data_IF_117064592489
#
_entry.id   IF_117064592489
#
_cell.length_a   1.000
_cell.length_b   1.000
_cell.length_c   1.000
_cell.angle_alpha   90.00
_cell.angle_beta   90.00
_cell.angle_gamma   90.00
#
_symmetry.space_group_name_H-M   'P 1'
#
loop_
_entity.id
_entity.type
_entity.pdbx_description
1 polymer ?
#
# COMPACT_ATOMS: atom_id res chain seq x y z
N UNK A 1 19.39 11.48 -2.05
CA UNK A 1 17.84 10.66 -2.48
C UNK A 1 17.59 10.74 -0.56
N UNK A 2 16.65 10.92 -0.36
CA UNK A 2 16.19 10.59 0.98
C UNK A 2 16.23 9.09 1.32
N UNK A 3 17.24 9.20 2.25
CA UNK A 3 17.14 7.56 3.10
C UNK A 3 15.56 7.22 3.33
N UNK A 4 15.59 5.66 3.31
CA UNK A 4 14.69 5.77 4.80
C UNK A 4 14.92 5.78 6.18
N UNK A 5 14.01 6.64 7.00
CA UNK A 5 14.63 7.23 8.69
C UNK A 5 14.64 5.46 9.34
N UNK A 6 16.06 5.68 9.87
CA UNK A 6 16.82 4.35 10.77
C UNK A 6 15.21 3.73 11.78
N UNK A 7 14.59 4.46 12.45
CA UNK A 7 13.35 3.86 13.46
C UNK A 7 12.49 3.97 12.36
N UNK A 8 12.30 3.62 11.22
CA UNK A 8 10.82 2.80 10.34
C UNK A 8 11.77 1.60 10.00
N UNK A 9 13.06 1.91 9.20
CA UNK A 9 13.48 0.88 8.55
C UNK A 9 13.38 -0.37 8.95
N UNK A 10 13.16 -1.32 9.98
CA UNK A 10 12.74 -2.57 11.02
C UNK A 10 11.11 -2.72 10.32
N UNK A 11 10.44 -1.83 9.94
CA UNK A 11 9.18 -1.98 9.73
C UNK A 11 8.72 -2.02 8.01
N UNK A 12 9.65 -1.24 7.22
CA UNK A 12 9.82 -1.33 5.85
C UNK A 12 10.10 -2.25 5.18
N UNK A 13 10.76 -3.49 5.97
CA UNK A 13 11.63 -4.31 5.57
C UNK A 13 10.89 -5.27 5.00
N UNK A 14 11.09 -5.90 4.16
CA UNK A 14 10.23 -7.63 3.45
C UNK A 14 9.62 -8.42 4.67
N UNK A 15 8.23 -8.59 4.75
CA UNK A 15 7.99 -9.58 5.72
C UNK A 15 7.64 -11.04 5.23
N UNK A 16 7.59 -11.80 5.92
CA UNK A 16 7.54 -13.32 5.88
C UNK A 16 6.08 -13.58 4.81
N UNK A 17 5.91 -14.88 4.18
CA UNK A 17 5.06 -14.88 3.21
C UNK A 17 3.87 -15.60 3.88
N UNK A 18 2.94 -16.37 3.86
CA UNK A 18 1.76 -14.40 3.30
C UNK A 18 1.69 -13.49 4.72
N UNK A 19 2.13 -12.21 4.58
CA UNK A 19 1.52 -11.19 5.99
C UNK A 19 0.85 -10.04 4.96
N UNK A 20 0.12 -9.63 6.13
CA UNK A 20 -0.91 -8.33 5.60
C UNK A 20 -0.34 -6.71 6.40
N UNK A 21 -0.06 -5.79 5.85
CA UNK A 21 0.44 -4.84 6.40
C UNK A 21 -0.75 -3.96 6.09
N UNK A 22 -1.69 -3.28 7.29
CA UNK A 22 -2.51 -2.26 7.39
C UNK A 22 -1.78 -0.78 7.55
N UNK A 23 -1.80 0.00 6.63
CA UNK A 23 -1.64 1.27 6.88
C UNK A 23 -3.09 2.67 6.85
N UNK A 24 -3.25 3.12 8.05
CA UNK A 24 -4.52 3.79 8.35
C UNK A 24 -4.20 5.55 8.26
N UNK A 25 -4.94 6.22 7.91
CA UNK A 25 -5.02 7.56 7.81
C UNK A 25 -5.87 8.28 8.70
N UNK A 26 -6.14 10.01 8.49
CA UNK A 26 -7.12 10.50 9.22
C UNK A 26 -6.71 11.48 8.39
N UNK A 27 -7.80 12.54 7.94
CA UNK A 27 -7.69 13.65 7.05
C UNK A 27 -6.79 14.44 7.69
N UNK A 28 -5.89 14.88 6.99
CA UNK A 28 -4.73 15.42 7.45
C UNK A 28 -3.21 14.96 7.62
N UNK A 29 -3.54 13.06 7.98
CA UNK A 29 -2.72 12.33 8.03
C UNK A 29 -2.38 11.27 6.88
N UNK A 30 -2.14 12.15 6.04
CA UNK A 30 -2.10 10.67 5.19
C UNK A 30 -0.67 9.70 4.70
N UNK A 31 -1.16 8.23 4.76
CA UNK A 31 0.03 7.26 4.66
C UNK A 31 0.90 7.17 3.13
N UNK A 32 0.46 8.30 1.87
CA UNK A 32 1.64 8.03 0.93
C UNK A 32 2.96 7.97 0.99
N UNK A 33 3.52 8.62 1.97
CA UNK A 33 4.43 8.68 2.44
C UNK A 33 5.39 7.46 3.13
N UNK A 34 4.42 6.54 3.66
CA UNK A 34 4.68 5.48 4.36
C UNK A 34 4.60 4.67 2.81
N UNK A 35 3.47 4.40 2.14
CA UNK A 35 3.42 3.58 0.56
C UNK A 35 5.07 3.90 -0.20
N UNK A 36 5.15 5.02 0.08
CA UNK A 36 6.74 5.58 -0.77
C UNK A 36 7.57 4.81 -0.06
N UNK A 37 7.70 4.94 1.13
CA UNK A 37 8.82 4.09 1.56
C UNK A 37 9.07 2.39 1.45
N UNK A 38 7.15 1.62 1.59
CA UNK A 38 8.16 0.31 1.40
C UNK A 38 7.83 0.58 -0.50
N UNK A 39 7.12 1.28 -1.30
CA UNK A 39 8.04 1.18 -2.54
C UNK A 39 9.61 1.28 -2.89
N UNK A 40 10.01 2.48 -1.60
CA UNK A 40 11.70 2.43 -1.32
C UNK A 40 12.50 1.42 -1.24
N UNK A 41 12.02 0.68 -0.40
CA UNK A 41 12.70 -0.37 0.65
C UNK A 41 12.67 -1.51 -0.99
N UNK A 42 11.45 -2.14 -1.28
CA UNK A 42 11.41 -3.34 -1.99
C UNK A 42 11.93 -3.09 -3.46
N UNK A 43 12.12 -1.80 -4.39
CA UNK A 43 12.10 -1.44 -5.36
C UNK A 43 13.81 -0.97 -5.40
N UNK A 44 14.15 -0.08 -4.56
CA UNK A 44 15.39 0.66 -4.37
C UNK A 44 16.59 -0.63 -3.94
N UNK A 45 16.24 -1.73 -3.22
CA UNK A 45 17.26 -2.26 -2.75
C UNK A 45 18.21 -3.42 -3.48
N UNK A 46 17.78 -3.67 -4.47
CA UNK A 46 18.57 -3.75 -6.19
C UNK A 46 18.89 -2.39 -6.27
N UNK A 47 19.34 -1.28 -6.64
CA UNK A 47 19.55 -0.63 -7.42
C UNK A 47 21.01 0.46 -6.88
N UNK A 48 21.27 -0.37 -5.74
CA UNK A 48 22.56 -0.13 -5.43
C UNK A 48 23.29 -1.39 -5.69
N UNK A 49 22.69 -2.64 -5.61
CA UNK A 49 23.34 -3.94 -6.56
C UNK A 49 23.55 -3.86 -7.65
N UNK A 50 22.87 -3.18 -8.49
CA UNK A 50 22.94 -2.58 -10.25
C UNK A 50 23.93 -1.74 -9.95
N UNK A 51 24.74 -1.24 -8.97
CA UNK A 51 25.90 -0.40 -9.53
C UNK A 51 27.00 -0.98 -9.52
N UNK A 52 27.18 -2.66 -8.75
CA UNK A 52 28.34 -3.59 -8.64
C UNK A 52 27.46 -4.07 -9.51
N UNK A 53 28.03 -4.54 -10.73
CA UNK A 53 27.98 -5.95 -11.51
C UNK A 53 28.56 -6.57 -11.14
N UNK A 54 27.64 -8.05 -10.11
CA UNK A 54 27.83 -9.19 -10.18
C UNK A 54 26.74 -10.21 -10.05
N UNK A 55 26.50 -10.77 -11.21
CA UNK A 55 25.35 -12.02 -11.19
C UNK A 55 25.75 -13.00 -10.89
N UNK A 56 25.54 -13.32 -9.42
CA UNK A 56 26.35 -14.29 -8.36
C UNK A 56 24.94 -14.28 -7.56
N UNK A 57 24.68 -15.25 -6.82
CA UNK A 57 23.51 -15.65 -6.07
C UNK A 57 22.08 -15.04 -5.98
N UNK A 58 21.31 -16.11 -5.96
CA UNK A 58 19.69 -16.48 -5.96
C UNK A 58 18.93 -15.52 -5.25
N UNK A 59 18.85 -14.04 -5.30
CA UNK A 59 17.90 -13.24 -5.08
C UNK A 59 16.94 -12.96 -5.06
N UNK A 60 16.16 -13.49 -4.43
CA UNK A 60 14.22 -13.04 -5.82
C UNK A 60 14.23 -12.43 -5.42
N UNK A 61 13.98 -11.94 -6.63
CA UNK A 61 13.42 -10.47 -6.85
C UNK A 61 12.38 -9.66 -6.92
N UNK A 62 12.16 -8.89 -6.12
CA UNK A 62 11.08 -8.74 -5.53
C UNK A 62 10.55 -7.12 -6.47
N UNK A 63 8.67 -7.80 -6.46
CA UNK A 63 8.45 -7.24 -7.51
C UNK A 63 7.42 -6.25 -6.72
N UNK A 64 6.70 -5.28 -7.65
CA UNK A 64 5.75 -4.83 -6.59
C UNK A 64 4.05 -4.18 -7.67
N UNK A 65 2.84 -4.81 -7.68
CA UNK A 65 1.96 -4.34 -8.04
C UNK A 65 1.34 -3.10 -7.21
N UNK A 66 0.84 -2.16 -7.61
CA UNK A 66 0.35 -0.87 -7.19
C UNK A 66 -1.18 -0.46 -7.77
N UNK A 67 -2.22 -0.66 -7.08
CA UNK A 67 -3.23 0.04 -7.01
C UNK A 67 -3.41 1.04 -6.06
N UNK A 68 -4.17 2.01 -6.81
CA UNK A 68 -4.56 2.93 -6.39
C UNK A 68 -6.17 3.34 -6.80
N UNK A 69 -6.82 3.31 -5.78
CA UNK A 69 -8.75 3.47 -5.97
C UNK A 69 -8.56 5.55 -6.08
N UNK A 70 -7.35 6.24 -5.67
CA UNK A 70 -7.71 7.30 -5.21
C UNK A 70 -6.66 8.46 -6.01
N UNK A 71 -5.80 7.62 -6.52
CA UNK A 71 -4.60 8.72 -7.11
C UNK A 71 -4.03 7.79 -8.36
N UNK A 72 -3.73 8.56 -9.32
CA UNK A 72 -2.68 8.32 -10.47
C UNK A 72 -1.80 8.09 -10.80
N UNK A 73 -1.16 7.44 -11.71
CA UNK A 73 0.18 7.07 -12.03
C UNK A 73 1.02 7.94 -11.42
N UNK A 74 0.90 9.36 -12.28
CA UNK A 74 1.73 10.58 -12.16
C UNK A 74 1.99 10.84 -10.61
N UNK A 75 1.26 10.96 -9.54
CA UNK A 75 1.18 11.12 -8.65
C UNK A 75 2.58 10.58 -7.60
N UNK A 76 2.14 8.42 -8.24
CA UNK A 76 3.13 8.14 -7.81
C UNK A 76 4.72 8.02 -8.04
N UNK A 77 4.68 8.56 -9.54
CA UNK A 77 5.74 8.61 -10.13
C UNK A 77 6.70 9.93 -9.58
N UNK A 78 5.82 10.68 -9.52
CA UNK A 78 7.00 12.00 -8.61
C UNK A 78 7.22 11.66 -6.91
N UNK A 79 6.61 11.29 -6.53
CA UNK A 79 7.08 10.90 -5.64
C UNK A 79 8.05 9.71 -4.98
N UNK A 80 7.90 8.97 -5.99
CA UNK A 80 9.29 8.00 -6.23
C UNK A 80 10.23 8.86 -6.68
N UNK A 81 9.98 9.64 -7.67
CA UNK A 81 11.23 10.42 -8.10
C UNK A 81 12.13 10.70 -7.29
N UNK A 82 11.44 11.21 -6.13
CA UNK A 82 11.90 12.21 -4.90
C UNK A 82 12.94 11.42 -4.29
N UNK A 83 12.60 10.02 -4.31
CA UNK A 83 13.20 8.88 -3.19
C UNK A 83 14.59 8.62 -4.42
N UNK A 84 14.70 9.09 -5.65
CA UNK A 84 15.69 8.67 -6.44
C UNK A 84 15.06 6.95 -7.07
N UNK A 85 13.83 6.78 -7.02
CA UNK A 85 13.20 5.57 -8.34
C UNK A 85 12.73 5.67 -9.11
N UNK A 86 12.71 5.22 -10.57
CA UNK A 86 12.57 5.60 -11.56
C UNK A 86 11.61 4.30 -12.31
N UNK A 87 10.16 4.79 -11.65
CA UNK A 87 9.19 3.94 -11.78
C UNK A 87 9.26 3.23 -13.05
N UNK A 88 9.44 4.27 -14.25
CA UNK A 88 9.27 3.90 -15.73
C UNK A 88 10.38 2.50 -16.11
N UNK A 89 11.70 3.31 -15.45
CA UNK A 89 12.64 1.80 -15.66
C UNK A 89 12.33 0.55 -14.81
N UNK A 90 11.77 0.55 -13.83
CA UNK A 90 11.30 -0.45 -12.91
C UNK A 90 10.28 -1.16 -13.56
N UNK A 91 9.47 -0.55 -14.38
CA UNK A 91 8.15 -1.17 -15.26
C UNK A 91 8.57 -1.76 -16.67
N UNK A 92 9.61 -1.45 -17.34
CA UNK A 92 10.43 -1.81 -18.37
C UNK A 92 11.01 -3.18 -17.85
N UNK A 93 11.70 -2.97 -17.14
CA UNK A 93 12.60 -4.54 -15.77
C UNK A 93 11.41 -5.60 -15.60
N UNK A 94 10.36 -5.51 -15.46
CA UNK A 94 8.83 -6.02 -14.86
C UNK A 94 8.93 -6.40 -13.42
N UNK A 95 9.54 -5.00 -13.01
CA UNK A 95 9.31 -5.21 -11.41
C UNK A 95 8.40 -4.20 -10.55
N UNK A 96 8.05 -3.04 -11.46
CA UNK A 96 6.83 -2.67 -11.29
C UNK A 96 5.74 -2.39 -12.16
N UNK A 97 4.49 -2.79 -11.35
CA UNK A 97 3.15 -2.27 -12.08
C UNK A 97 2.41 -1.90 -11.65
N UNK A 98 1.74 -1.01 -12.36
CA UNK A 98 0.51 0.10 -11.62
C UNK A 98 -0.82 -0.36 -12.03
N UNK A 99 -2.20 -0.64 -11.73
CA UNK A 99 -3.17 -0.59 -12.14
C UNK A 99 -4.00 0.64 -11.54
N UNK A 100 -4.81 1.32 -12.37
CA UNK A 100 -5.41 2.85 -12.02
C UNK A 100 -7.06 2.26 -11.67
N UNK A 101 -7.46 2.48 -10.62
CA UNK A 101 -9.11 2.02 -10.44
C UNK A 101 -9.45 3.81 -10.08
N UNK A 102 -8.88 4.64 -10.81
CA UNK A 102 -9.45 5.87 -10.25
C UNK A 102 -10.34 6.48 -11.73
N UNK A 103 -9.08 6.57 -12.69
CA UNK A 103 -9.54 7.43 -14.01
C UNK A 103 -10.82 6.81 -14.32
N UNK A 104 -11.17 5.92 -14.65
CA UNK A 104 -12.19 5.10 -15.78
C UNK A 104 -12.56 4.63 -15.11
N UNK A 105 -12.69 4.26 -14.02
CA UNK A 105 -13.67 2.63 -12.79
C UNK A 105 -15.40 3.50 -12.76
N UNK A 106 -15.54 4.55 -13.35
CA UNK A 106 -17.08 5.28 -13.21
C UNK A 106 -17.19 5.29 -14.62
N UNK A 107 -16.46 5.43 -15.57
CA UNK A 107 -16.84 5.49 -16.81
C UNK A 107 -17.74 4.41 -17.59
N UNK A 108 -18.31 4.81 -18.25
CA UNK A 108 -18.90 3.90 -19.30
C UNK A 108 -17.83 3.48 -20.59
N UNK A 109 -17.71 1.85 -20.61
CA UNK A 109 -16.65 0.86 -21.32
C UNK A 109 -17.34 1.85 -22.84
N UNK A 110 -16.61 2.96 -23.00
CA UNK A 110 -16.29 3.46 -24.46
C UNK A 110 -16.04 2.49 -25.99
N UNK A 111 -16.57 2.43 -26.68
CA UNK A 111 -16.18 1.11 -27.79
C UNK A 111 -15.52 2.24 -28.56
N UNK A 112 -13.85 1.73 -28.02
CA UNK A 112 -12.74 2.11 -28.23
C UNK A 112 -12.14 1.22 -29.64
N UNK A 113 -11.73 2.01 -30.32
CA UNK A 113 -10.98 1.28 -31.46
C UNK A 113 -9.99 0.43 -31.41
N UNK A 114 -9.76 -0.75 -31.65
CA UNK A 114 -8.91 -1.52 -30.90
C UNK A 114 -7.45 -0.84 -31.58
N UNK A 115 -6.79 -0.70 -30.17
CA UNK A 115 -4.99 -0.33 -30.41
C UNK A 115 -4.58 0.49 -29.11
N UNK A 116 -5.85 1.04 -28.33
CA UNK A 116 -5.23 2.35 -27.27
C UNK A 116 -5.59 2.13 -26.00
N UNK A 117 -6.23 0.65 -25.97
CA UNK A 117 -6.07 -0.02 -24.55
C UNK A 117 -5.10 0.59 -23.32
N UNK A 118 -5.04 0.88 -22.59
CA UNK A 118 -4.19 0.79 -20.94
C UNK A 118 -4.59 -0.41 -20.47
N UNK A 119 -3.91 -1.91 -20.55
CA UNK A 119 -3.97 -3.11 -19.96
C UNK A 119 -4.39 -3.14 -18.58
N UNK A 120 -3.68 -2.08 -17.64
CA UNK A 120 -3.73 -1.78 -16.86
C UNK A 120 -4.63 -0.79 -16.48
N UNK A 121 -5.99 -0.58 -16.25
CA UNK A 121 -6.95 0.17 -16.08
C UNK A 121 -8.03 -0.45 -15.91
N UNK A 122 -8.84 -0.05 -14.47
CA UNK A 122 -9.65 -1.01 -13.97
C UNK A 122 -11.08 0.40 -14.63
N UNK A 123 -11.97 -0.52 -15.36
CA UNK A 123 -13.41 0.16 -16.12
C UNK A 123 -14.14 -0.32 -15.83
N UNK A 124 -15.36 0.53 -15.38
CA UNK A 124 -16.85 0.15 -14.81
C UNK A 124 -16.63 -0.72 -13.78
N UNK A 125 -17.25 0.29 -12.85
CA UNK A 125 -17.52 -0.08 -11.38
C UNK A 125 -18.36 -1.32 -10.95
N UNK A 126 -17.85 -2.93 -11.62
CA UNK A 126 -18.14 -4.07 -11.78
C UNK A 126 -16.97 -5.11 -10.97
N UNK A 127 -17.79 -5.83 -10.16
CA UNK A 127 -17.09 -6.52 -9.33
C UNK A 127 -15.75 -7.50 -10.10
N UNK A 128 -16.54 -7.92 -11.19
CA UNK A 128 -15.46 -8.49 -12.05
C UNK A 128 -14.79 -8.22 -12.54
N UNK A 129 -15.02 -6.84 -13.34
CA UNK A 129 -13.90 -6.33 -13.75
C UNK A 129 -12.86 -5.82 -12.94
N UNK A 130 -12.90 -5.40 -11.71
CA UNK A 130 -11.64 -5.24 -10.53
C UNK A 130 -10.95 -6.61 -10.43
N UNK A 131 -11.84 -7.63 -10.28
CA UNK A 131 -11.27 -9.12 -10.02
C UNK A 131 -10.30 -9.67 -11.20
N UNK A 132 -10.99 -9.67 -12.45
CA UNK A 132 -10.26 -10.08 -13.66
C UNK A 132 -9.32 -9.14 -13.83
N UNK A 133 -9.04 -7.74 -13.47
CA UNK A 133 -8.18 -6.71 -13.96
C UNK A 133 -6.84 -7.26 -13.10
N UNK A 134 -7.06 -7.02 -11.61
CA UNK A 134 -6.07 -7.28 -10.75
C UNK A 134 -5.74 -9.09 -10.59
N UNK A 135 -6.01 -9.90 -10.82
CA UNK A 135 -5.98 -11.26 -10.95
C UNK A 135 -5.06 -11.92 -12.33
N UNK A 136 -5.43 -10.82 -13.35
CA UNK A 136 -4.76 -11.12 -14.90
C UNK A 136 -3.00 -10.47 -14.40
N UNK A 137 -3.32 -9.10 -14.33
CA UNK A 137 -1.94 -8.58 -14.11
C UNK A 137 -0.84 -9.04 -12.69
N UNK A 138 -1.55 -9.43 -11.76
CA UNK A 138 -0.89 -10.02 -10.78
C UNK A 138 -0.11 -11.75 -11.23
N UNK A 139 -1.06 -12.44 -12.40
CA UNK A 139 -0.91 -13.41 -12.80
C UNK A 139 0.78 -13.07 -13.99
N UNK A 140 0.24 -11.87 -14.34
CA UNK A 140 1.39 -11.62 -15.21
C UNK A 140 2.74 -11.46 -14.67
N UNK A 141 2.92 -10.82 -13.50
CA UNK A 141 3.29 -10.61 -13.00
C UNK A 141 4.61 -11.48 -12.38
N UNK A 142 3.70 -12.83 -12.15
CA UNK A 142 3.84 -14.03 -11.35
C UNK A 142 4.70 -14.90 -12.43
N UNK A 143 4.48 -15.00 -13.50
CA UNK A 143 5.21 -15.49 -14.81
C UNK A 143 6.43 -15.44 -14.79
N UNK A 144 7.70 -14.90 -14.33
CA UNK A 144 9.21 -14.76 -13.83
C UNK A 144 9.51 -14.93 -12.46
N UNK A 145 10.13 -15.55 -12.39
CA UNK A 145 10.56 -15.59 -10.95
C UNK A 145 10.86 -14.35 -9.72
N UNK A 146 10.89 -14.30 -8.75
CA UNK A 146 10.79 -13.49 -7.54
C UNK A 146 9.24 -12.80 -6.97
N UNK A 147 9.39 -12.55 -5.66
CA UNK A 147 8.13 -12.04 -4.90
C UNK A 147 7.46 -11.08 -5.34
N UNK A 148 6.05 -11.24 -5.26
CA UNK A 148 5.46 -10.48 -5.92
C UNK A 148 4.33 -9.55 -4.40
N UNK A 149 5.00 -8.31 -4.33
CA UNK A 149 3.95 -7.44 -3.14
C UNK A 149 2.79 -7.09 -3.92
N UNK A 150 1.65 -7.10 -3.06
CA UNK A 150 1.14 -6.32 -3.25
C UNK A 150 0.10 -5.09 -2.85
N UNK A 151 0.01 -3.40 -3.24
CA UNK A 151 0.19 -2.49 -2.64
C UNK A 151 -1.02 -2.04 -2.88
N UNK A 152 -2.31 -2.26 -2.32
CA UNK A 152 -3.25 -1.49 -2.43
C UNK A 152 -3.68 -0.07 -1.95
N UNK A 153 -3.80 1.20 -2.33
CA UNK A 153 -4.14 2.44 -2.08
C UNK A 153 -5.45 2.80 -2.24
N UNK A 154 -6.28 2.85 -1.22
CA UNK A 154 -7.72 3.31 -0.78
C UNK A 154 -8.93 2.73 -0.69
N UNK A 155 -8.57 1.44 -0.74
CA UNK A 155 -9.86 0.40 -1.45
C UNK A 155 -11.01 0.31 -0.35
N UNK A 156 -11.08 1.22 0.82
CA UNK A 156 -12.62 1.38 1.17
C UNK A 156 -13.11 2.70 0.07
N UNK A 157 -12.77 3.43 -0.66
CA UNK A 157 -13.52 3.77 -1.77
C UNK A 157 -14.44 3.06 -2.33
N UNK A 158 -14.45 2.12 -2.91
CA UNK A 158 -15.39 0.99 -3.71
C UNK A 158 -16.47 0.63 -2.42
N UNK A 159 -16.64 0.88 -1.20
CA UNK A 159 -17.24 0.56 -0.15
C UNK A 159 -18.55 2.37 -0.22
N UNK A 160 -17.66 3.04 -0.72
CA UNK A 160 -18.53 4.20 -0.21
C UNK A 160 -19.08 4.74 -2.12
N UNK A 161 -18.44 3.53 -2.66
CA UNK A 161 -19.40 4.34 -4.05
C UNK A 161 -19.61 2.75 -5.05
N UNK A 162 -19.74 1.72 -4.45
CA UNK A 162 -20.34 0.82 -5.75
C UNK A 162 -21.96 0.39 -4.65
N UNK A 163 -22.34 1.05 -4.39
CA UNK A 163 -24.15 0.88 -3.76
C UNK A 163 -23.65 -0.62 -3.00
N UNK A 164 -25.16 -0.83 -3.73
CA UNK A 164 -25.46 -2.29 -3.79
C UNK A 164 -24.64 -3.39 -3.82
N UNK A 165 -23.75 -3.07 -4.59
CA UNK A 165 -23.23 -3.85 -6.05
C UNK A 165 -21.73 -4.50 -4.94
N UNK A 166 -21.42 -3.75 -3.88
CA UNK A 166 -20.18 -4.53 -3.31
C UNK A 166 -20.12 -3.90 -1.90
N UNK A 167 -20.69 -5.41 -0.95
CA UNK A 167 -20.49 -5.39 0.34
C UNK A 167 -19.03 -5.75 0.70
N UNK A 168 -19.30 -5.57 1.87
CA UNK A 168 -17.86 -5.44 2.84
C UNK A 168 -17.45 -7.38 2.85
N UNK A 169 -18.27 -7.93 2.75
CA UNK A 169 -18.07 -9.35 2.67
C UNK A 169 -17.49 -9.60 1.43
N UNK A 170 -18.16 -9.24 0.33
CA UNK A 170 -17.58 -9.37 -1.02
C UNK A 170 -16.42 -8.92 -1.03
N UNK A 171 -16.28 -8.33 -0.31
CA UNK A 171 -14.97 -7.03 -0.64
C UNK A 171 -13.83 -7.14 0.36
N UNK A 172 -14.05 -8.33 1.38
CA UNK A 172 -13.54 -9.42 2.25
C UNK A 172 -13.00 -10.20 0.96
N UNK A 173 -13.67 -11.39 0.78
CA UNK A 173 -13.52 -12.55 -0.12
C UNK A 173 -12.52 -11.97 -1.24
N UNK A 174 -12.95 -10.71 -2.16
CA UNK A 174 -11.38 -10.34 -3.05
C UNK A 174 -10.38 -10.32 -2.31
N UNK A 175 -10.37 -9.84 -1.44
CA UNK A 175 -8.90 -9.28 -0.97
C UNK A 175 -8.74 -10.36 -0.47
N UNK A 176 -8.87 -11.27 0.25
CA UNK A 176 -8.10 -12.75 0.11
C UNK A 176 -7.58 -13.62 -0.45
N UNK A 177 -8.64 -13.45 -1.85
CA UNK A 177 -7.98 -14.31 -2.76
C UNK A 177 -6.70 -13.35 -3.22
N UNK A 178 -6.86 -12.13 -3.07
CA UNK A 178 -5.59 -11.50 -3.89
C UNK A 178 -4.48 -11.79 -2.92
N UNK A 179 -4.65 -11.68 -1.95
CA UNK A 179 -3.57 -11.61 -0.80
C UNK A 179 -3.05 -12.91 -0.62
N UNK A 180 -3.72 -14.46 -0.79
CA UNK A 180 -3.15 -15.80 -1.18
C UNK A 180 -2.55 -15.40 -2.35
N UNK A 181 -2.68 -14.96 -3.53
CA UNK A 181 -1.86 -14.94 -4.48
C UNK A 181 -0.62 -13.94 -4.61
N UNK A 182 -0.48 -13.06 -3.72
CA UNK A 182 0.75 -12.74 -3.48
C UNK A 182 1.60 -12.91 -2.10
N UNK A 183 2.89 -12.55 -2.34
CA UNK A 183 3.80 -12.78 -1.13
C UNK A 183 3.51 -12.05 -0.05
N UNK A 184 2.81 -10.83 -0.20
CA UNK A 184 2.25 -10.02 1.38
C UNK A 184 1.55 -8.85 0.49
N UNK A 185 0.49 -8.91 1.10
CA UNK A 185 -0.02 -7.32 0.93
C UNK A 185 -0.22 -5.98 2.26
N UNK A 186 0.22 -4.65 1.24
CA UNK A 186 0.10 -3.60 1.85
C UNK A 186 -1.00 -3.12 1.69
N UNK A 187 -2.06 -2.57 2.29
CA UNK A 187 -3.45 -2.16 2.55
C UNK A 187 -3.40 -0.55 2.73
N UNK A 188 -4.18 0.21 2.41
CA UNK A 188 -4.11 1.97 3.04
C UNK A 188 -5.55 1.72 3.25
N UNK A 189 -6.66 2.33 4.49
CA UNK A 189 -7.68 2.91 4.85
C UNK A 189 -7.79 4.06 5.21
N UNK A 190 -8.80 4.38 5.51
CA UNK A 190 -9.09 5.75 6.35
C UNK A 190 -9.64 5.17 7.46
N UNK A 191 -9.21 6.10 8.36
CA UNK A 191 -9.65 5.80 9.89
C UNK A 191 -10.47 6.94 10.58
N UNK A 192 -10.64 7.75 9.74
CA UNK A 192 -11.45 9.00 10.34
C UNK A 192 -12.80 8.53 11.38
N UNK A 193 -13.05 9.11 12.55
CA UNK A 193 -13.95 8.84 13.49
C UNK A 193 -15.56 8.81 12.99
N UNK A 194 -15.43 9.56 11.84
CA UNK A 194 -16.97 9.51 11.41
C UNK A 194 -17.05 7.92 10.66
N UNK A 195 -15.94 7.52 10.08
CA UNK A 195 -15.94 6.46 9.48
C UNK A 195 -15.91 5.20 9.80
N UNK A 196 -14.67 5.09 11.10
CA UNK A 196 -14.80 4.28 12.09
C UNK A 196 -15.61 3.73 13.55
N UNK A 197 -15.76 5.08 14.06
CA UNK A 197 -17.22 4.49 14.62
C UNK A 197 -18.29 3.80 14.37
N UNK A 198 -18.45 3.61 13.35
CA UNK A 198 -19.38 2.66 12.89
C UNK A 198 -21.23 3.25 13.22
N UNK A 199 -21.76 4.29 13.30
CA UNK A 199 -22.94 4.89 14.31
C UNK A 199 -23.20 5.37 13.23
N UNK A 200 -24.42 4.92 12.39
CA UNK A 200 -25.41 5.60 11.92
C UNK A 200 -25.70 5.48 10.33
N UNK A 201 -24.73 4.66 9.56
CA UNK A 201 -25.70 4.40 8.63
C UNK A 201 -24.76 3.05 7.95
N UNK A 202 -25.33 2.12 6.63
CA UNK A 202 -24.97 1.38 6.21
C UNK A 202 -23.00 1.33 5.72
N UNK A 203 -22.97 2.43 5.39
CA UNK A 203 -21.45 3.21 4.91
C UNK A 203 -21.13 2.60 6.37
N UNK A 204 -20.84 3.30 7.66
CA UNK A 204 -20.04 3.62 8.36
C UNK A 204 -20.05 2.41 8.91
N UNK A 205 -21.23 1.81 9.15
CA UNK A 205 -20.79 -0.12 9.63
C UNK A 205 -20.24 -1.11 8.68
N UNK A 206 -20.33 -0.87 7.36
CA UNK A 206 -19.72 -1.62 6.46
C UNK A 206 -17.67 -1.07 6.62
N UNK A 207 -17.79 -0.11 6.58
CA UNK A 207 -16.38 0.38 6.40
C UNK A 207 -15.69 0.75 8.22
N UNK A 208 -16.42 0.28 9.15
CA UNK A 208 -15.83 0.32 10.32
C UNK A 208 -15.21 -1.49 10.59
N UNK A 209 -16.86 -2.29 10.30
CA UNK A 209 -16.67 -3.90 10.11
C UNK A 209 -15.38 -4.76 9.17
N UNK A 210 -14.93 -3.47 7.85
CA UNK A 210 -13.69 -3.70 7.32
C UNK A 210 -12.48 -3.36 7.35
N UNK A 211 -12.57 -2.48 8.26
CA UNK A 211 -10.80 -2.13 9.11
C UNK A 211 -10.73 -2.63 10.11
N UNK A 212 -11.96 -2.98 11.14
CA UNK A 212 -11.70 -3.71 12.20
C UNK A 212 -11.24 -5.40 11.72
N UNK A 213 -12.46 -6.05 10.57
CA UNK A 213 -11.99 -6.99 9.98
C UNK A 213 -9.96 -7.36 10.14
N UNK A 214 -9.65 -6.17 9.11
CA UNK A 214 -8.37 -5.82 8.89
C UNK A 214 -7.08 -5.68 9.73
N UNK A 215 -7.83 -5.19 10.68
CA UNK A 215 -6.76 -4.73 11.45
C UNK A 215 -6.50 -6.10 12.66
N UNK A 216 -7.73 -6.87 12.73
CA UNK A 216 -6.62 -7.98 13.47
C UNK A 216 -6.00 -9.13 12.16
N UNK A 217 -6.72 -9.15 11.10
CA UNK A 217 -5.66 -9.92 10.20
C UNK A 217 -4.28 -9.59 10.58
N UNK A 218 -4.14 -8.25 10.26
CA UNK A 218 -2.78 -7.74 9.74
C UNK A 218 -1.83 -8.27 11.02
N UNK A 219 -0.35 -9.01 10.59
CA UNK A 219 1.00 -8.77 10.95
C UNK A 219 1.45 -7.28 11.52
N UNK A 220 1.05 -6.21 10.66
CA UNK A 220 1.88 -5.05 11.60
C UNK A 220 0.48 -3.55 11.00
N UNK A 221 0.20 -3.09 11.92
CA UNK A 221 -0.74 -2.08 11.86
C UNK A 221 0.04 -0.80 12.00
N UNK A 222 0.03 -0.02 11.17
CA UNK A 222 0.89 1.62 11.04
C UNK A 222 -0.33 2.66 11.24
N UNK A 223 -0.69 3.16 11.84
CA UNK A 223 -1.59 4.11 12.22
C UNK A 223 -1.50 5.61 12.17
N UNK A 224 -1.54 6.73 11.61
CA UNK A 224 -1.42 7.61 11.08
C UNK A 224 -2.40 8.58 11.58
N UNK A 225 -1.71 9.72 12.49
CA UNK A 225 -2.77 10.58 13.47
C UNK A 225 -2.38 11.88 13.58
N UNK A 226 -3.23 13.01 13.13
CA UNK A 226 -2.69 14.39 13.77
C UNK A 226 -2.28 14.10 15.57
N UNK A 227 -1.55 15.30 15.94
CA UNK A 227 -1.28 15.50 17.26
C UNK A 227 -2.75 16.16 18.14
N UNK A 228 -2.79 15.44 18.99
CA UNK A 228 -3.98 16.23 20.24
C UNK A 228 -3.61 17.50 20.42
N UNK A 229 -2.32 17.90 20.50
CA UNK A 229 -2.29 19.39 21.09
C UNK A 229 -2.80 19.89 20.17
N UNK A 230 -3.19 19.30 18.71
CA UNK A 230 -3.10 20.89 17.35
C UNK A 230 -1.63 20.54 16.51
N UNK A 231 -1.66 21.46 15.65
CA UNK A 231 -0.37 21.69 14.34
C UNK A 231 1.23 22.38 15.74
N UNK A 232 1.80 21.48 14.96
CA UNK A 232 2.92 21.72 15.27
C UNK A 232 3.99 22.44 13.99
N UNK A 233 5.07 23.55 14.06
CA UNK A 233 5.95 23.38 12.70
C UNK A 233 6.99 22.34 12.29
N UNK A 234 7.39 21.69 13.46
CA UNK A 234 8.42 20.83 13.10
C UNK A 234 7.88 19.45 13.00
N UNK A 235 6.36 19.08 13.43
CA UNK A 235 5.94 17.86 13.47
C UNK A 235 4.39 17.90 13.02
N UNK A 236 4.17 16.65 11.95
CA UNK A 236 3.30 16.69 11.24
C UNK A 236 2.07 15.93 11.80
N UNK A 237 2.68 14.78 12.35
CA UNK A 237 1.59 14.33 13.08
C UNK A 237 2.58 12.64 13.87
N UNK A 238 1.99 12.36 14.40
CA UNK A 238 1.90 10.39 15.45
C UNK A 238 2.13 9.25 14.30
N UNK A 239 2.67 8.22 14.43
CA UNK A 239 2.66 7.06 13.52
C UNK A 239 2.63 6.22 15.30
N UNK A 240 1.33 5.56 14.99
CA UNK A 240 1.20 4.45 16.10
C UNK A 240 1.38 2.92 15.46
N UNK A 241 2.30 2.07 15.56
CA UNK A 241 3.10 0.90 15.14
C UNK A 241 2.32 0.17 15.99
N UNK A 242 1.98 -0.99 15.79
CA UNK A 242 1.49 -2.22 16.66
C UNK A 242 1.48 -3.18 15.96
N UNK A 243 2.15 -4.37 16.42
CA UNK A 243 2.29 -5.84 15.60
C UNK A 243 1.64 -6.50 16.00
N UNK A 244 0.89 -7.48 15.06
CA UNK A 244 -0.01 -8.83 15.15
C UNK A 244 0.85 -9.80 15.88
N UNK A 245 -0.10 -10.71 16.06
CA UNK A 245 0.32 -12.10 17.14
C UNK A 245 0.91 -12.96 15.84
N UNK A 246 2.06 -12.70 15.54
CA UNK A 246 3.00 -13.87 14.73
C UNK A 246 3.48 -15.13 15.82
N UNK A 247 2.74 -15.72 15.84
CA UNK A 247 3.10 -17.24 16.33
C UNK A 247 4.03 -18.14 15.15
N UNK A 248 5.09 -18.15 15.34
CA UNK A 248 5.67 -18.99 14.08
C UNK A 248 7.13 -17.96 13.61
N UNK A 249 7.37 -17.19 14.28
CA UNK A 249 8.84 -16.42 14.11
C UNK A 249 9.80 -17.19 13.95
N UNK A 250 11.12 -17.33 13.30
CA UNK A 250 11.88 -18.03 13.29
C UNK A 250 13.23 -17.39 14.73
N UNK A 251 13.66 -18.12 14.62
CA UNK A 251 14.89 -17.70 16.49
C UNK A 251 15.62 -16.10 16.05
N UNK A 252 15.77 -16.11 14.86
CA UNK A 252 16.72 -15.12 14.28
C UNK A 252 15.87 -13.80 13.73
N UNK A 253 14.42 -13.25 13.66
CA UNK A 253 13.79 -12.52 13.46
C UNK A 253 13.66 -11.39 14.25
N UNK A 254 14.68 -10.50 14.17
CA UNK A 254 13.76 -9.03 15.47
C UNK A 254 12.75 -9.33 15.26
N UNK A 255 12.11 -9.28 16.35
CA UNK A 255 10.76 -8.94 16.99
C UNK A 255 10.49 -7.46 16.87
N UNK A 256 9.82 -6.92 15.49
CA UNK A 256 9.69 -5.46 15.30
C UNK A 256 8.28 -5.63 16.48
N UNK A 257 8.76 -4.63 17.51
CA UNK A 257 8.23 -3.89 18.46
C UNK A 257 6.76 -2.45 17.94
N UNK A 258 5.64 -2.87 19.16
CA UNK A 258 4.80 -1.97 19.04
C UNK A 258 5.39 -0.52 20.00
N UNK A 259 5.49 0.49 18.68
CA UNK A 259 6.39 2.00 18.59
C UNK A 259 5.17 3.25 18.60
N UNK A 260 5.60 3.98 19.41
CA UNK A 260 4.70 5.61 19.07
C UNK A 260 6.01 6.46 18.49
N UNK A 261 5.80 6.58 17.35
CA UNK A 261 6.87 7.52 16.82
C UNK A 261 6.15 9.00 16.09
N UNK A 262 7.08 10.07 16.17
CA UNK A 262 6.53 11.49 15.69
C UNK A 262 7.30 11.68 14.62
N UNK A 263 6.26 11.81 13.40
CA UNK A 263 6.93 12.06 12.03
C UNK A 263 6.81 13.42 11.28
N UNK A 264 7.64 14.06 10.74
CA UNK A 264 7.15 15.44 9.64
C UNK A 264 7.66 15.00 8.33
N UNK A 265 6.80 15.52 7.81
CA UNK A 265 6.35 15.71 5.91
C UNK A 265 7.26 16.90 5.77
N UNK A 266 8.26 16.77 4.93
CA UNK A 266 8.84 18.31 4.15
C UNK A 266 8.21 18.17 2.83
N UNK A 267 7.81 19.58 2.08
CA UNK A 267 8.11 19.71 0.85
C UNK A 267 8.72 18.85 -0.29
N UNK A 268 9.85 18.27 0.14
CA UNK A 268 10.65 17.58 -1.06
C UNK A 268 10.77 16.01 -1.19
N UNK A 269 9.52 15.72 -0.07
CA UNK A 269 9.34 14.44 0.40
C UNK A 269 10.48 13.78 1.71
N UNK A 270 11.10 14.88 2.20
CA UNK A 270 11.88 14.67 3.25
C UNK A 270 10.77 14.26 4.39
N UNK A 271 11.26 12.90 4.87
CA UNK A 271 10.40 11.99 5.66
C UNK A 271 11.27 12.45 6.67
N UNK A 272 11.07 12.93 8.02
CA UNK A 272 11.62 12.67 9.69
C UNK A 272 10.98 11.68 10.15
N UNK A 273 11.36 10.83 11.08
CA UNK A 273 10.57 10.12 11.89
C UNK A 273 11.81 9.90 13.63
N UNK A 274 11.33 10.33 14.25
CA UNK A 274 11.73 10.47 15.77
C UNK A 274 10.70 10.19 17.02
N UNK A 275 11.41 9.88 17.76
CA UNK A 275 11.04 9.10 19.06
C UNK A 275 10.41 10.53 20.41
N UNK A 276 9.29 10.27 20.80
CA UNK A 276 8.80 11.07 21.87
C UNK A 276 9.62 12.24 22.71
N UNK A 277 10.40 12.73 22.68
CA UNK A 277 10.88 13.53 24.06
C UNK A 277 12.50 13.45 23.57
N UNK A 278 12.91 13.39 22.38
CA UNK A 278 14.34 14.19 21.96
C UNK A 278 13.91 15.29 21.07
#
# INVERSE_FOLDING_TARGET
>A
MSQIPHLLSPYVALPSEPSLILLTSVLGASTNWLVLRYLQSYLGQNLESLSIANETEDGETTKVLLISFMRDLVFWKDGARKLGLDLDKLAAKKRFTFIDGLSELYLEPVKSKAGTRSANVIRANELGNILNTVKNTLKALQAGSGKVILVIDQLDLLLATSGDKLDTVALGDMLMDWRLSAHSAILTLAADTPLAAGNGTPLETNHGALLLSLAHQADLVMSLRLLDTGTARDVSGVCRITTGDSEGRGPNEQKAEARELLYFVGGESAVRVFERGQ
#
